data_IF_409989028076
#
_entry.id   IF_409989028076
#
_cell.length_a   1.000
_cell.length_b   1.000
_cell.length_c   1.000
_cell.angle_alpha   90.00
_cell.angle_beta   90.00
_cell.angle_gamma   90.00
#
_symmetry.space_group_name_H-M   'P 1'
#
loop_
_entity.id
_entity.type
_entity.pdbx_description
1 polymer ?
#
# COMPACT_ATOMS: atom_id res chain seq x y z
N UNK A 1 12.97 -3.11 2.55
CA UNK A 1 11.27 -2.02 2.81
C UNK A 1 10.99 -2.61 4.09
N UNK A 2 11.12 -1.40 4.84
CA UNK A 2 10.28 -1.33 6.38
C UNK A 2 8.85 -1.97 6.43
N UNK A 3 8.96 -3.32 7.40
CA UNK A 3 7.41 -3.80 7.57
C UNK A 3 6.71 -2.26 8.18
N UNK A 4 5.39 -2.01 7.64
CA UNK A 4 4.98 -1.21 8.28
C UNK A 4 3.94 -1.12 8.98
N UNK A 5 3.92 -1.22 10.71
CA UNK A 5 3.23 -1.80 11.81
C UNK A 5 1.62 -0.23 11.60
N UNK A 6 0.48 -1.14 12.32
CA UNK A 6 -0.77 -0.45 12.44
C UNK A 6 -0.44 0.67 13.77
N UNK A 7 0.22 0.43 14.47
CA UNK A 7 1.46 1.35 15.50
C UNK A 7 2.21 1.59 16.14
N UNK A 8 3.39 2.35 17.01
CA UNK A 8 4.36 1.19 18.28
C UNK A 8 4.03 0.30 18.91
N UNK A 9 3.00 0.13 19.46
CA UNK A 9 2.24 -1.12 20.00
C UNK A 9 2.91 -2.31 19.36
N UNK A 10 2.01 -2.12 18.03
CA UNK A 10 2.02 -3.23 16.96
C UNK A 10 3.70 -3.83 16.30
N UNK A 11 3.96 -2.81 16.63
CA UNK A 11 5.79 -2.78 15.81
C UNK A 11 6.53 -3.40 17.31
N UNK A 12 6.08 -3.15 18.84
CA UNK A 12 6.96 -3.76 19.51
C UNK A 12 6.47 -5.13 20.29
N UNK A 13 5.01 -4.99 19.95
CA UNK A 13 4.49 -6.80 19.78
C UNK A 13 5.47 -7.67 18.74
N UNK A 14 5.46 -6.83 17.31
CA UNK A 14 5.97 -7.77 16.16
C UNK A 14 7.57 -8.07 16.72
N UNK A 15 8.37 -7.05 17.04
CA UNK A 15 9.79 -7.65 17.37
C UNK A 15 10.05 -8.55 18.64
N UNK A 16 8.80 -8.45 19.67
CA UNK A 16 8.91 -9.39 20.84
C UNK A 16 8.60 -10.96 20.05
N UNK A 17 7.81 -10.99 19.04
CA UNK A 17 7.38 -12.08 18.40
C UNK A 17 8.26 -12.92 17.98
N UNK A 18 9.26 -11.88 16.81
CA UNK A 18 10.89 -12.22 16.24
C UNK A 18 11.85 -12.82 17.33
N UNK A 19 12.33 -12.30 18.45
CA UNK A 19 12.64 -12.81 19.53
C UNK A 19 12.34 -14.18 19.32
N UNK A 20 11.27 -14.23 20.22
CA UNK A 20 10.72 -15.69 20.38
C UNK A 20 10.47 -16.53 19.38
N UNK A 21 10.36 -16.37 17.89
CA UNK A 21 10.78 -17.50 16.96
C UNK A 21 12.41 -17.37 16.66
N UNK A 22 13.48 -16.34 17.25
CA UNK A 22 14.83 -16.79 17.19
C UNK A 22 15.34 -17.84 17.73
N UNK A 23 14.82 -18.21 19.59
CA UNK A 23 15.32 -18.75 20.05
C UNK A 23 13.62 -20.39 19.70
N UNK A 24 13.27 -20.37 19.26
CA UNK A 24 12.23 -21.32 18.63
C UNK A 24 11.19 -21.61 19.82
N UNK A 25 10.65 -20.48 20.60
CA UNK A 25 9.53 -20.85 21.12
C UNK A 25 8.20 -20.56 20.70
N UNK A 26 8.26 -19.86 19.27
CA UNK A 26 7.26 -19.83 18.10
C UNK A 26 7.33 -20.60 17.05
N UNK A 27 6.25 -20.88 16.48
CA UNK A 27 7.00 -21.37 15.00
C UNK A 27 6.80 -20.64 14.06
N UNK A 28 7.45 -21.06 12.67
CA UNK A 28 6.96 -19.96 11.49
C UNK A 28 5.46 -20.08 11.43
N UNK A 29 4.77 -20.53 11.60
CA UNK A 29 3.25 -20.68 11.32
C UNK A 29 2.50 -19.50 12.41
N UNK A 30 3.02 -19.21 13.36
CA UNK A 30 2.67 -18.17 14.59
C UNK A 30 3.24 -17.06 13.99
N UNK A 31 4.16 -16.84 13.60
CA UNK A 31 5.45 -16.01 13.02
C UNK A 31 4.39 -15.15 12.16
N UNK A 32 3.54 -15.71 11.17
CA UNK A 32 2.80 -15.29 10.17
C UNK A 32 1.65 -15.08 10.53
N UNK A 33 1.04 -14.98 11.53
CA UNK A 33 0.20 -14.43 12.42
C UNK A 33 -0.35 -13.63 12.82
N UNK A 34 1.01 -13.23 13.40
CA UNK A 34 2.10 -11.99 13.83
C UNK A 34 2.17 -10.92 12.46
N UNK A 35 2.89 -11.49 11.67
CA UNK A 35 2.73 -10.71 9.97
C UNK A 35 1.43 -9.82 10.18
N UNK A 36 0.35 -10.56 9.62
CA UNK A 36 -0.80 -10.50 9.61
C UNK A 36 -1.76 -8.98 10.44
N UNK A 37 -1.27 -9.86 11.40
CA UNK A 37 -2.30 -9.03 12.85
C UNK A 37 -1.57 -7.46 13.14
N UNK A 38 -0.10 -7.24 12.41
CA UNK A 38 0.64 -6.35 13.14
C UNK A 38 0.53 -4.87 11.99
N UNK A 39 0.99 -5.59 10.71
CA UNK A 39 1.27 -4.74 9.31
C UNK A 39 -0.62 -3.66 9.13
N UNK A 40 -0.11 -2.68 8.90
CA UNK A 40 -1.53 -1.89 8.30
C UNK A 40 -1.66 -2.36 6.89
N UNK A 41 -2.97 -2.49 7.29
CA UNK A 41 -3.86 -2.87 6.21
C UNK A 41 -4.27 -1.47 4.94
N UNK A 42 -4.07 -2.25 3.62
CA UNK A 42 -4.27 -1.72 2.43
C UNK A 42 -5.49 -1.16 2.46
N UNK A 43 -6.04 0.48 2.29
CA UNK A 43 -7.55 0.32 2.38
C UNK A 43 -8.31 -0.58 1.63
N UNK A 44 -9.72 -0.21 1.77
CA UNK A 44 -10.44 -1.24 1.29
C UNK A 44 -10.95 -0.59 -0.32
N UNK A 45 -11.00 0.63 -0.23
CA UNK A 45 -11.32 1.75 -1.31
C UNK A 45 -10.60 3.06 -1.64
N UNK A 46 -10.24 3.52 -2.90
CA UNK A 46 -9.93 5.12 -2.75
C UNK A 46 -10.83 6.00 -3.90
N UNK A 47 -11.01 7.14 -2.96
CA UNK A 47 -12.11 7.15 -4.17
C UNK A 47 -11.73 8.00 -4.84
N UNK A 48 -12.06 8.37 -6.29
CA UNK A 48 -11.83 9.06 -7.75
C UNK A 48 -11.67 10.33 -7.37
N UNK A 49 -11.69 11.04 -6.73
CA UNK A 49 -11.34 12.29 -6.16
C UNK A 49 -10.09 12.23 -5.63
N UNK A 50 -9.79 11.46 -4.67
CA UNK A 50 -8.16 11.03 -4.12
C UNK A 50 -7.34 10.61 -5.13
N UNK A 51 -7.66 10.29 -6.13
CA UNK A 51 -6.88 8.98 -7.05
C UNK A 51 -6.41 10.41 -8.26
N UNK A 52 -7.18 11.32 -8.61
CA UNK A 52 -7.01 12.80 -9.27
C UNK A 52 -6.25 13.71 -8.91
N UNK A 53 -6.77 13.56 -7.44
CA UNK A 53 -5.92 14.75 -6.12
C UNK A 53 -4.19 14.81 -5.79
N UNK A 54 -4.09 12.81 -6.19
CA UNK A 54 -2.87 12.32 -5.71
C UNK A 54 -2.27 12.57 -7.14
N UNK A 55 -2.52 12.29 -8.33
CA UNK A 55 -2.41 12.56 -9.59
C UNK A 55 -1.34 13.93 -9.75
N UNK A 56 -2.54 15.03 -9.64
CA UNK A 56 -2.46 16.27 -9.72
C UNK A 56 -1.17 16.98 -8.39
N UNK A 57 -1.25 16.39 -7.03
CA UNK A 57 -0.05 16.48 -6.27
C UNK A 57 1.45 15.92 -6.85
N UNK A 58 0.83 15.20 -7.53
CA UNK A 58 2.73 14.81 -8.40
C UNK A 58 2.59 15.56 -9.25
N UNK A 59 1.68 17.05 -9.58
CA UNK A 59 2.73 17.45 -11.49
C UNK A 59 2.66 16.38 -12.70
N UNK A 60 1.86 15.75 -12.60
CA UNK A 60 1.89 14.56 -14.01
C UNK A 60 0.79 14.22 -14.60
N UNK A 61 0.24 14.43 -15.69
CA UNK A 61 -0.54 13.65 -16.74
C UNK A 61 -1.34 12.73 -16.19
N UNK A 62 -2.29 12.30 -16.64
CA UNK A 62 -3.09 10.95 -16.76
C UNK A 62 -2.16 10.07 -17.17
N UNK A 63 -1.60 10.08 -18.52
CA UNK A 63 -0.79 9.22 -19.27
C UNK A 63 0.82 8.73 -18.87
N UNK A 64 0.95 9.81 -17.90
CA UNK A 64 2.18 9.91 -17.42
C UNK A 64 1.86 9.00 -15.97
N UNK A 65 1.32 9.56 -15.31
CA UNK A 65 0.84 8.64 -13.90
C UNK A 65 0.10 7.17 -14.37
N UNK A 66 -0.39 6.46 -15.13
CA UNK A 66 -0.62 4.89 -15.67
C UNK A 66 0.73 4.70 -15.95
N UNK A 67 1.71 5.66 -16.26
CA UNK A 67 2.97 4.87 -16.94
C UNK A 67 4.18 4.23 -15.61
N UNK A 68 3.64 5.07 -14.79
CA UNK A 68 4.32 4.84 -13.27
C UNK A 68 3.66 3.89 -12.78
N UNK A 69 2.17 3.65 -12.49
CA UNK A 69 1.53 2.51 -12.04
C UNK A 69 1.42 1.05 -13.13
N UNK A 70 2.13 1.05 -14.15
CA UNK A 70 1.78 -0.12 -14.90
C UNK A 70 0.84 -0.12 -15.61
N UNK A 71 0.18 1.09 -15.80
CA UNK A 71 -1.42 0.57 -16.19
C UNK A 71 -1.68 1.48 -17.34
N UNK A 72 -3.11 1.57 -18.04
CA UNK A 72 -3.36 2.10 -19.17
C UNK A 72 -3.79 3.56 -18.52
N UNK A 73 -3.44 4.58 -20.07
CA UNK A 73 -4.29 5.85 -19.26
C UNK A 73 -5.79 5.94 -19.67
N UNK A 74 -6.52 5.14 -20.11
CA UNK A 74 -7.92 4.71 -19.75
C UNK A 74 -8.15 4.27 -18.42
N UNK A 75 -7.61 3.34 -18.00
CA UNK A 75 -7.78 2.94 -16.51
C UNK A 75 -7.46 4.00 -15.76
N UNK A 76 -6.78 4.77 -15.53
CA UNK A 76 -6.58 6.13 -14.81
C UNK A 76 -7.57 7.02 -14.86
N UNK A 77 -8.36 7.39 -16.06
CA UNK A 77 -9.32 7.98 -16.20
C UNK A 77 -10.86 7.55 -15.83
N UNK A 78 -10.78 5.72 -16.02
CA UNK A 78 -11.68 5.32 -15.11
C UNK A 78 -12.25 5.14 -14.43
N UNK A 79 -10.60 5.04 -13.13
CA UNK A 79 -10.29 5.53 -11.76
C UNK A 79 -10.69 6.73 -11.27
N UNK A 80 -10.32 8.07 -12.15
CA UNK A 80 -10.82 9.70 -12.03
C UNK A 80 -12.32 9.94 -12.02
N UNK A 81 -12.95 9.30 -13.31
CA UNK A 81 -14.12 9.24 -13.35
C UNK A 81 -15.29 8.56 -12.20
N UNK A 82 -14.97 7.50 -11.70
CA UNK A 82 -15.61 6.33 -11.07
C UNK A 82 -16.65 5.24 -11.74
N UNK A 83 -15.70 5.40 -13.06
CA UNK A 83 -16.67 4.02 -14.02
C UNK A 83 -15.87 2.91 -13.27
N UNK A 84 -14.54 2.49 -12.92
CA UNK A 84 -13.97 1.54 -11.95
C UNK A 84 -13.11 2.27 -11.17
N UNK A 85 -12.93 0.97 -9.94
CA UNK A 85 -12.69 1.43 -8.99
C UNK A 85 -11.29 0.53 -9.35
N UNK A 86 -9.48 0.96 -8.45
CA UNK A 86 -8.47 0.14 -8.38
C UNK A 86 -9.14 -0.89 -7.57
N UNK A 87 -8.23 -2.11 -7.56
CA UNK A 87 -8.29 -3.23 -6.13
C UNK A 87 -7.16 -3.87 -6.27
N UNK A 88 -7.26 -4.83 -5.72
CA UNK A 88 -5.85 -5.47 -5.56
C UNK A 88 -4.29 -4.60 -5.36
N UNK A 89 -3.61 -5.28 -6.35
CA UNK A 89 -2.00 -4.41 -6.31
C UNK A 89 -2.35 -2.85 -6.77
N UNK A 90 -3.25 -2.76 -7.76
CA UNK A 90 -3.46 -1.41 -7.79
C UNK A 90 -3.78 -0.35 -7.00
N UNK A 91 -4.70 -0.72 -5.95
CA UNK A 91 -5.13 -0.33 -4.59
C UNK A 91 -3.82 -0.56 -3.94
N UNK A 92 -2.80 -1.28 -3.54
CA UNK A 92 -2.04 -1.47 -2.95
C UNK A 92 -0.84 -0.21 -3.09
N UNK A 93 -0.67 0.31 -4.92
CA UNK A 93 0.43 0.73 -5.21
C UNK A 93 -0.07 2.25 -5.39
N UNK A 94 -1.05 2.61 -5.27
CA UNK A 94 -2.01 4.04 -4.72
C UNK A 94 -1.61 4.31 -3.17
N UNK A 95 -1.78 3.68 -2.80
CA UNK A 95 -1.54 3.76 -1.34
C UNK A 95 0.29 3.96 -0.95
N UNK A 96 0.47 3.42 -1.47
CA UNK A 96 2.36 3.81 -1.66
C UNK A 96 2.59 5.17 -1.98
N UNK A 97 2.25 5.52 -3.14
CA UNK A 97 2.25 6.59 -3.67
C UNK A 97 1.76 7.56 -2.80
N UNK A 98 0.34 7.36 -2.33
CA UNK A 98 -0.36 8.77 -0.92
C UNK A 98 0.59 8.64 -0.31
N UNK A 99 1.43 8.11 0.50
CA UNK A 99 1.91 8.22 1.41
C UNK A 99 3.60 8.57 1.09
N UNK A 100 4.05 8.34 -0.16
CA UNK A 100 5.81 8.51 -0.77
C UNK A 100 5.95 8.99 -1.40
N UNK A 101 4.76 9.21 -2.06
CA UNK A 101 5.01 10.08 -3.44
C UNK A 101 5.31 9.63 -4.66
N UNK A 102 4.98 9.92 -6.04
CA UNK A 102 4.94 9.25 -6.89
C UNK A 102 6.38 8.36 -7.14
N UNK A 103 7.37 9.60 -7.25
CA UNK A 103 9.14 9.32 -7.32
C UNK A 103 9.33 7.05 -6.58
N UNK A 104 8.66 6.76 -6.00
CA UNK A 104 8.97 5.68 -5.40
C UNK A 104 8.83 4.33 -6.41
N UNK A 105 7.93 5.13 -7.60
CA UNK A 105 7.25 3.82 -8.68
C UNK A 105 8.55 4.39 -10.00
N UNK A 106 9.70 4.82 -9.82
CA UNK A 106 10.46 5.32 -10.64
C UNK A 106 11.79 4.64 -11.07
#
# INVERSE_FOLDING_TARGET
>A
MSKKFKSDVFESVHESAKALLAVGAISKATMREFDESCLAAVPEAIPAEQIKALRERNNVSQPVFARYLNTSASTVKQWESGDKHPSGMALKLLSIVQKHGLQILA
#
